data_IF_861049905719
#
_entry.id   IF_861049905719
#
_cell.length_a   1.000
_cell.length_b   1.000
_cell.length_c   1.000
_cell.angle_alpha   90.00
_cell.angle_beta   90.00
_cell.angle_gamma   90.00
#
_symmetry.space_group_name_H-M   'P 1'
#
loop_
_entity.id
_entity.type
_entity.pdbx_description
1 polymer ?
#
# COMPACT_ATOMS: atom_id res chain seq x y z
N UNK A 1 -13.76 -1.16 -9.27
CA UNK A 1 -12.89 -0.09 -10.25
C UNK A 1 -11.19 -0.98 -10.37
N UNK A 2 -10.84 -0.77 -9.43
CA UNK A 2 -9.45 -0.91 -9.40
C UNK A 2 -8.85 -2.26 -9.78
N UNK A 3 -9.97 -3.29 -9.79
CA UNK A 3 -9.40 -4.64 -11.26
C UNK A 3 -9.67 -4.57 -12.18
N UNK A 4 -10.40 -3.65 -12.54
CA UNK A 4 -10.85 -2.80 -14.16
C UNK A 4 -9.67 -2.61 -14.70
N UNK A 5 -9.27 -1.50 -14.00
CA UNK A 5 -7.56 -0.35 -14.51
C UNK A 5 -6.57 -1.79 -14.52
N UNK A 6 -6.17 -2.78 -13.48
CA UNK A 6 -4.90 -3.18 -13.07
C UNK A 6 -4.99 -4.20 -14.51
N UNK A 7 -6.24 -5.27 -14.65
CA UNK A 7 -6.77 -5.88 -15.72
C UNK A 7 -5.71 -5.01 -17.37
N UNK A 8 -5.73 -3.79 -17.26
CA UNK A 8 -5.16 -3.09 -18.86
C UNK A 8 -3.89 -3.09 -18.48
N UNK A 9 -3.20 -3.49 -17.75
CA UNK A 9 -1.50 -3.37 -17.65
C UNK A 9 -1.25 -4.67 -17.77
N UNK A 10 -1.74 -5.95 -18.07
CA UNK A 10 -1.74 -7.24 -18.65
C UNK A 10 -0.11 -7.51 -17.64
N UNK A 11 0.29 -7.38 -16.37
CA UNK A 11 1.65 -7.51 -15.56
C UNK A 11 0.98 -8.79 -15.01
N UNK A 12 2.08 -9.73 -14.65
CA UNK A 12 2.17 -10.77 -13.81
C UNK A 12 2.80 -10.69 -12.23
N UNK A 13 3.06 -9.46 -12.03
CA UNK A 13 3.85 -9.01 -10.82
C UNK A 13 2.87 -7.73 -10.11
N UNK A 14 1.43 -8.07 -10.24
CA UNK A 14 0.63 -7.32 -9.12
C UNK A 14 -0.39 -8.61 -8.19
N UNK A 15 -0.60 -7.77 -7.16
CA UNK A 15 -1.56 -8.55 -6.41
C UNK A 15 -2.30 -7.35 -5.41
N UNK A 16 -3.79 -7.63 -5.72
CA UNK A 16 -4.79 -6.54 -5.11
C UNK A 16 -5.31 -7.04 -4.12
N UNK A 17 -5.30 -6.59 -2.57
CA UNK A 17 -5.98 -7.07 -1.38
C UNK A 17 -7.06 -6.34 -1.13
N UNK A 18 -7.71 -6.23 0.04
CA UNK A 18 -9.11 -5.96 0.68
C UNK A 18 -8.98 -5.62 1.94
N UNK A 19 -8.12 -4.76 2.60
CA UNK A 19 -7.61 -5.18 3.94
C UNK A 19 -7.87 -3.39 4.03
N UNK A 20 -8.48 -2.54 5.57
CA UNK A 20 -7.79 -1.56 6.49
C UNK A 20 -6.38 -1.63 6.44
N UNK A 21 -5.85 -0.34 5.48
CA UNK A 21 -4.74 -0.09 5.12
C UNK A 21 -4.28 0.36 6.52
N UNK A 22 -4.75 1.14 8.15
CA UNK A 22 -4.29 1.64 8.75
C UNK A 22 -3.61 0.20 10.00
N UNK A 23 -4.13 -1.27 9.70
CA UNK A 23 -4.22 -2.47 10.33
C UNK A 23 -3.62 -3.52 9.32
N UNK A 24 -3.15 -3.12 7.95
CA UNK A 24 -2.61 -3.57 7.62
C UNK A 24 -2.08 -4.99 7.36
N UNK A 25 -1.73 -6.67 7.84
CA UNK A 25 -1.14 -7.70 8.47
C UNK A 25 0.08 -7.76 7.52
N UNK A 26 1.03 -8.18 7.92
CA UNK A 26 2.14 -8.30 7.83
C UNK A 26 2.39 -9.44 6.65
N UNK A 27 3.16 -9.62 5.69
CA UNK A 27 3.23 -10.85 4.40
C UNK A 27 3.94 -11.40 4.60
N UNK A 28 3.93 -13.01 4.94
CA UNK A 28 4.82 -14.19 4.88
C UNK A 28 5.81 -14.54 3.69
N UNK A 29 6.51 -14.39 3.88
CA UNK A 29 7.22 -15.31 2.48
C UNK A 29 8.39 -16.09 2.72
N UNK A 30 8.67 -17.06 1.89
CA UNK A 30 10.11 -18.19 1.62
C UNK A 30 11.18 -17.79 1.77
N UNK A 31 11.95 -17.60 2.84
CA UNK A 31 13.32 -16.66 2.79
C UNK A 31 14.36 -18.06 1.72
N UNK A 32 15.59 -17.82 2.06
CA UNK A 32 16.50 -18.11 0.45
C UNK A 32 16.82 -19.44 0.89
N UNK A 33 16.90 -19.77 2.89
CA UNK A 33 17.13 -20.82 3.06
C UNK A 33 16.04 -21.57 3.56
N UNK A 34 14.84 -21.54 2.94
CA UNK A 34 13.15 -22.02 2.69
C UNK A 34 13.11 -22.11 4.32
N UNK A 35 13.22 -20.95 4.91
CA UNK A 35 12.78 -20.78 6.08
C UNK A 35 11.12 -19.76 5.84
N UNK A 36 10.43 -19.15 6.57
CA UNK A 36 9.47 -18.45 6.83
C UNK A 36 9.73 -16.56 7.38
N UNK A 37 10.00 -15.73 6.36
CA UNK A 37 10.20 -14.16 6.53
C UNK A 37 8.88 -13.60 6.75
N UNK A 38 9.30 -12.37 7.24
CA UNK A 38 8.41 -11.39 7.16
C UNK A 38 8.95 -10.56 6.01
N UNK A 39 7.99 -10.46 5.10
CA UNK A 39 8.23 -9.59 3.81
C UNK A 39 8.44 -8.40 4.60
N UNK A 40 9.43 -7.30 3.80
CA UNK A 40 9.50 -6.18 4.01
C UNK A 40 9.32 -5.26 2.39
N UNK A 41 9.20 -4.10 2.26
CA UNK A 41 8.64 -3.25 0.88
C UNK A 41 9.67 -2.26 0.74
N UNK A 42 10.44 -2.31 -0.23
CA UNK A 42 11.49 -1.57 -0.85
C UNK A 42 11.21 0.36 -0.79
N UNK A 43 9.83 0.24 -1.45
CA UNK A 43 9.21 1.21 -2.05
C UNK A 43 7.73 1.09 -1.50
N UNK A 44 6.91 2.18 -0.65
CA UNK A 44 5.58 2.28 -0.28
C UNK A 44 5.20 3.36 -0.65
N UNK A 45 3.78 3.84 -1.56
CA UNK A 45 3.37 4.78 -1.51
C UNK A 45 2.05 4.92 -0.89
N UNK A 46 2.00 5.79 0.22
CA UNK A 46 0.89 6.26 0.91
C UNK A 46 0.28 7.24 0.08
N UNK A 47 -1.01 7.36 -0.40
CA UNK A 47 -2.04 7.65 -1.32
C UNK A 47 -2.98 7.56 -0.11
N UNK A 48 -2.99 9.04 0.78
CA UNK A 48 -4.01 8.55 1.84
C UNK A 48 -5.35 9.37 1.83
N UNK A 49 -6.52 8.57 2.24
CA UNK A 49 -7.79 9.80 2.42
C UNK A 49 -7.75 11.14 3.26
N UNK A 50 -8.28 11.99 2.21
CA UNK A 50 -8.48 12.95 2.57
C UNK A 50 -9.31 14.73 2.53
N UNK A 51 -9.67 15.80 3.06
CA UNK A 51 -10.45 16.30 2.70
C UNK A 51 -10.83 17.08 1.79
N UNK A 52 -9.90 16.81 0.58
CA UNK A 52 -10.07 17.47 -0.87
C UNK A 52 -10.06 18.29 -1.35
N UNK A 53 -9.39 19.12 -0.42
CA UNK A 53 -9.53 20.87 -0.69
C UNK A 53 -8.39 21.27 -1.97
N UNK A 54 -7.36 20.43 -2.38
CA UNK A 54 -6.45 20.74 -3.63
C UNK A 54 -7.12 19.77 -4.80
N UNK A 55 -9.02 19.23 -4.68
CA UNK A 55 -9.63 18.94 -5.62
C UNK A 55 -10.49 19.64 -6.28
N UNK A 56 -10.91 21.31 -5.83
CA UNK A 56 -11.93 22.30 -5.87
C UNK A 56 -11.96 22.30 -7.70
N UNK A 57 -11.06 22.24 -8.46
CA UNK A 57 -11.51 22.27 -9.45
C UNK A 57 -12.02 21.21 -9.99
N UNK A 58 -11.61 20.16 -9.86
CA UNK A 58 -12.70 18.53 -10.52
C UNK A 58 -13.90 18.01 -9.70
N UNK A 59 -13.97 18.70 -8.42
CA UNK A 59 -15.16 17.91 -7.36
C UNK A 59 -15.27 20.01 -6.70
N UNK A 60 -16.96 20.34 -7.59
CA UNK A 60 -16.70 21.80 -7.07
C UNK A 60 -17.83 21.58 -5.13
N UNK A 61 -18.24 20.28 -5.64
CA UNK A 61 -19.24 20.08 -4.28
C UNK A 61 -18.28 20.20 -3.05
N UNK A 62 -16.77 20.29 -2.70
CA UNK A 62 -15.86 20.45 -1.82
C UNK A 62 -15.97 21.45 -1.16
N UNK A 63 -16.03 22.96 -2.02
CA UNK A 63 -16.13 24.26 -2.08
C UNK A 63 -17.41 24.19 -0.50
N UNK A 64 -18.48 23.93 -0.44
CA UNK A 64 -19.49 23.80 -0.26
C UNK A 64 -19.72 23.06 1.25
N UNK A 65 -19.18 22.04 1.22
CA UNK A 65 -18.82 20.94 2.32
C UNK A 65 -17.15 21.19 3.06
N UNK A 66 -16.41 21.68 2.75
CA UNK A 66 -14.96 21.79 3.82
C UNK A 66 -15.18 22.51 4.84
N UNK A 67 -14.50 22.21 5.82
CA UNK A 67 -14.64 22.89 6.94
C UNK A 67 -13.41 22.41 7.45
N UNK A 68 -12.53 23.11 8.65
CA UNK A 68 -11.52 22.60 9.20
C UNK A 68 -11.62 21.28 10.28
N UNK A 69 -12.69 20.79 10.69
CA UNK A 69 -12.91 19.71 11.57
C UNK A 69 -13.09 18.78 10.73
N UNK A 70 -13.22 18.12 9.38
CA UNK A 70 -13.19 17.21 8.23
C UNK A 70 -11.52 17.22 8.27
N UNK A 71 -10.87 17.77 7.87
CA UNK A 71 -9.26 17.50 8.14
C UNK A 71 -8.52 16.96 9.60
N UNK A 72 -9.11 17.81 10.69
CA UNK A 72 -8.61 17.30 11.88
C UNK A 72 -9.13 16.00 12.33
N UNK A 73 -10.68 15.40 11.44
CA UNK A 73 -10.73 14.14 11.63
C UNK A 73 -10.08 13.14 11.05
N UNK A 74 -9.80 13.27 9.97
CA UNK A 74 -8.46 12.83 9.27
C UNK A 74 -7.38 12.47 9.38
N UNK A 75 -6.87 13.42 9.88
CA UNK A 75 -5.33 13.53 10.94
C UNK A 75 -4.83 11.94 11.73
N UNK A 76 -5.46 11.60 12.16
CA UNK A 76 -5.53 10.69 13.19
C UNK A 76 -5.59 9.25 12.36
N UNK A 77 -6.33 8.76 11.03
CA UNK A 77 -6.40 7.47 9.98
C UNK A 77 -5.26 7.57 9.35
N UNK A 78 -4.89 9.16 8.83
CA UNK A 78 -4.00 9.50 7.96
C UNK A 78 -2.35 9.13 8.65
N UNK A 79 -2.44 9.23 9.71
CA UNK A 79 -1.57 9.18 10.48
C UNK A 79 -0.72 7.55 11.06
N UNK A 80 -1.72 6.58 11.42
CA UNK A 80 -2.09 5.48 11.33
C UNK A 80 -1.29 4.78 9.95
N UNK A 81 -2.34 4.78 8.99
CA UNK A 81 -1.64 4.48 7.88
C UNK A 81 -0.01 4.94 7.38
N UNK A 82 0.32 6.01 7.15
CA UNK A 82 1.55 5.97 7.51
C UNK A 82 2.41 5.88 8.04
N UNK A 83 2.18 5.68 9.77
CA UNK A 83 3.19 4.50 10.58
C UNK A 83 3.45 3.43 10.28
N UNK A 84 1.70 2.82 9.37
CA UNK A 84 1.53 1.43 9.09
C UNK A 84 2.79 1.22 7.72
N UNK A 85 2.77 2.30 6.94
CA UNK A 85 3.62 1.79 5.56
C UNK A 85 5.08 1.78 6.29
N UNK A 86 5.50 2.52 7.00
CA UNK A 86 6.60 3.00 8.10
C UNK A 86 7.30 1.45 8.49
N UNK A 87 5.97 1.10 9.14
CA UNK A 87 6.80 -0.66 9.79
C UNK A 87 6.83 -1.41 8.49
N UNK A 88 5.77 -1.21 7.33
CA UNK A 88 6.32 -2.98 6.30
C UNK A 88 7.35 -2.42 5.31
N UNK A 89 7.87 -0.66 5.54
CA UNK A 89 9.25 -0.45 4.65
C UNK A 89 10.58 -1.28 5.52
N UNK A 90 11.26 -1.74 4.61
CA UNK A 90 12.74 -2.41 4.52
C UNK A 90 13.53 -1.05 4.91
N UNK A 91 14.60 -0.83 5.68
CA UNK A 91 15.58 -0.16 6.39
C UNK A 91 16.27 -0.32 4.75
N UNK A 92 16.71 1.68 4.52
CA UNK A 92 17.22 2.04 3.30
C UNK A 92 15.79 1.90 2.55
N UNK A 93 14.55 1.43 2.27
CA UNK A 93 13.61 1.92 1.79
C UNK A 93 12.89 3.17 2.00
N UNK A 94 12.27 3.48 0.97
CA UNK A 94 11.63 4.85 0.32
C UNK A 94 10.10 4.57 0.41
N UNK A 95 9.39 5.57 1.64
CA UNK A 95 8.15 5.56 1.31
C UNK A 95 7.68 7.36 1.14
N UNK A 96 6.58 6.83 -0.32
CA UNK A 96 6.03 8.31 -0.09
C UNK A 96 5.12 8.69 0.37
N UNK A 97 4.22 9.44 1.19
CA UNK A 97 3.18 10.11 1.73
C UNK A 97 2.73 10.80 0.48
N UNK A 98 1.33 10.81 0.52
CA UNK A 98 0.99 11.73 -0.65
C UNK A 98 -0.71 12.31 -0.01
N UNK A 99 -1.05 13.45 -0.14
CA UNK A 99 -2.62 13.56 -0.48
C UNK A 99 -2.53 14.65 -1.45
N UNK A 100 -3.95 14.71 -1.34
CA UNK A 100 -5.23 16.18 -2.34
C UNK A 100 -5.41 17.17 -1.46
N UNK A 101 -4.70 17.23 -1.08
CA UNK A 101 -4.81 18.48 0.62
C UNK A 101 -4.47 19.59 0.20
N UNK A 102 -4.66 20.84 0.76
CA UNK A 102 -3.73 22.40 1.50
C UNK A 102 -3.73 22.37 3.02
N UNK A 103 -4.30 21.33 3.63
CA UNK A 103 -4.56 21.77 5.10
C UNK A 103 -3.14 21.38 5.70
N UNK A 104 -2.36 22.26 6.47
CA UNK A 104 -1.03 21.43 6.58
C UNK A 104 -1.74 20.64 8.07
N UNK A 105 -2.66 20.18 8.12
CA UNK A 105 -2.82 18.82 9.47
C UNK A 105 -3.16 17.70 8.64
N UNK A 106 -3.30 17.56 7.66
CA UNK A 106 -3.35 16.34 6.67
C UNK A 106 -1.61 16.42 6.33
N UNK A 107 -0.88 17.42 5.97
CA UNK A 107 -0.34 17.52 5.08
C UNK A 107 1.25 17.48 6.19
N UNK A 108 1.64 18.67 6.26
CA UNK A 108 3.16 18.69 7.56
C UNK A 108 2.73 18.31 8.06
N UNK A 109 1.62 18.43 9.54
CA UNK A 109 1.50 17.87 10.68
C UNK A 109 1.54 16.26 10.86
N UNK A 110 1.29 15.46 10.08
CA UNK A 110 1.14 14.18 9.75
C UNK A 110 2.41 13.88 9.67
N UNK A 111 3.24 13.89 8.80
CA UNK A 111 4.90 13.91 8.52
C UNK A 111 5.56 14.46 10.05
N UNK A 112 5.59 15.58 10.44
CA UNK A 112 5.81 16.09 11.92
C UNK A 112 5.88 14.68 12.95
N UNK A 113 4.60 14.37 13.17
CA UNK A 113 4.09 13.60 14.21
C UNK A 113 4.97 11.60 13.79
N UNK A 114 5.05 11.61 12.43
CA UNK A 114 5.68 10.22 12.15
C UNK A 114 7.27 10.46 12.19
N UNK A 115 7.82 11.52 12.23
CA UNK A 115 9.57 11.66 12.43
C UNK A 115 9.54 11.62 13.62
N UNK A 116 9.00 12.56 14.22
CA UNK A 116 8.58 12.83 16.08
C UNK A 116 8.75 11.12 16.65
N UNK A 117 7.71 10.31 16.44
CA UNK A 117 7.39 9.16 16.97
C UNK A 117 8.47 8.00 16.14
N UNK A 118 8.64 8.63 15.39
CA UNK A 118 9.89 7.40 14.47
C UNK A 118 11.27 7.35 15.29
N UNK A 119 11.31 8.55 16.35
CA UNK A 119 12.77 8.77 16.69
C UNK A 119 14.16 8.91 16.01
N UNK A 120 14.05 9.64 14.67
CA UNK A 120 15.05 9.64 13.20
C UNK A 120 15.11 8.36 12.56
N UNK A 121 14.17 7.84 13.19
CA UNK A 121 14.60 6.40 11.89
C UNK A 121 13.50 5.87 11.00
N UNK A 122 12.96 7.73 10.65
CA UNK A 122 12.17 8.21 9.12
C UNK A 122 12.98 9.33 8.86
N UNK A 123 13.41 9.96 7.98
CA UNK A 123 13.74 11.20 7.17
C UNK A 123 13.20 11.60 6.01
N UNK A 124 12.95 12.64 6.04
CA UNK A 124 12.91 13.62 4.90
C UNK A 124 13.89 13.60 3.47
N UNK A 125 13.44 13.14 2.62
CA UNK A 125 14.27 13.15 1.57
C UNK A 125 14.56 14.02 0.45
N UNK A 126 15.60 15.08 0.05
CA UNK A 126 15.04 16.07 -1.03
C UNK A 126 14.79 15.22 -2.61
N UNK A 127 14.06 15.89 -2.98
CA UNK A 127 14.25 15.34 -4.35
C UNK A 127 13.49 15.97 -5.53
N UNK A 128 14.26 17.64 -4.99
CA UNK A 128 13.93 18.91 -6.13
C UNK A 128 14.93 18.44 -7.11
N UNK A 129 15.81 17.84 -7.05
CA UNK A 129 16.42 17.17 -8.63
C UNK A 129 15.77 16.00 -9.24
N UNK A 130 14.94 15.20 -8.41
CA UNK A 130 13.98 14.26 -9.46
C UNK A 130 13.07 14.55 -10.37
N UNK A 131 12.91 15.38 -10.59
CA UNK A 131 11.59 16.29 -11.45
C UNK A 131 12.01 17.25 -12.26
N UNK A 132 12.91 17.45 -12.78
CA UNK A 132 12.93 19.02 -13.08
C UNK A 132 11.61 19.26 -14.31
N UNK A 133 11.75 20.68 -13.89
CA UNK A 133 10.85 21.54 -14.67
C UNK A 133 9.33 21.23 -13.69
N UNK A 134 9.18 20.49 -12.74
CA UNK A 134 7.52 20.32 -12.16
C UNK A 134 8.02 22.02 -10.59
N UNK A 135 7.00 22.86 -11.18
CA UNK A 135 6.17 23.76 -10.00
C UNK A 135 6.00 23.21 -8.72
N UNK A 136 6.58 23.86 -7.44
CA UNK A 136 5.96 23.93 -6.44
C UNK A 136 6.63 24.75 -5.74
N UNK A 137 5.81 24.36 -4.04
CA UNK A 137 5.99 25.07 -3.34
C UNK A 137 6.75 24.37 -2.07
N UNK A 138 7.56 25.06 -1.18
CA UNK A 138 8.15 23.97 -0.14
C UNK A 138 7.45 23.97 1.05
N UNK A 139 7.09 22.86 1.85
CA UNK A 139 6.04 22.58 2.59
C UNK A 139 6.39 23.89 4.02
N UNK A 140 5.28 23.87 4.69
CA UNK A 140 5.15 24.88 5.53
C UNK A 140 5.53 24.63 6.97
N UNK A 141 6.67 25.52 7.40
CA UNK A 141 7.26 25.20 8.61
C UNK A 141 6.28 25.31 10.00
N UNK A 142 5.67 26.24 9.60
CA UNK A 142 4.32 26.65 11.05
C UNK A 142 3.25 26.64 10.63
N UNK A 143 2.14 26.21 11.45
CA UNK A 143 0.66 26.48 11.25
C UNK A 143 -0.22 26.46 12.19
N UNK A 144 -1.48 26.71 11.97
CA UNK A 144 -2.16 27.05 13.44
C UNK A 144 -3.52 26.00 13.35
N UNK A 145 -3.50 25.02 14.32
CA UNK A 145 -4.53 24.36 14.20
C UNK A 145 -5.68 24.62 14.35
N UNK A 146 -6.87 24.19 13.24
CA UNK A 146 -8.11 25.53 13.85
C UNK A 146 -9.15 24.61 14.25
N UNK A 147 -9.98 24.95 14.88
CA UNK A 147 -11.37 24.14 15.17
C UNK A 147 -12.36 24.45 14.43
N UNK A 148 -13.35 23.90 14.50
CA UNK A 148 -14.60 24.04 13.44
C UNK A 148 -15.32 25.17 13.06
N UNK A 149 -15.32 26.10 14.84
CA UNK A 149 -15.96 27.86 14.51
C UNK A 149 -14.98 28.71 14.35
N UNK A 150 -13.63 28.10 13.11
CA UNK A 150 -12.79 29.00 12.81
C UNK A 150 -12.18 29.09 13.58
N UNK A 151 -12.02 28.91 14.83
CA UNK A 151 -10.68 29.57 15.90
C UNK A 151 -9.76 29.16 16.11
N UNK A 152 -8.23 28.81 15.70
CA UNK A 152 -6.92 28.57 15.69
C UNK A 152 -7.01 28.87 17.10
N UNK A 153 -5.36 27.93 17.44
CA UNK A 153 -4.79 27.79 18.59
C UNK A 153 -3.29 27.63 18.66
N UNK A 154 -2.82 28.28 19.46
CA UNK A 154 -0.94 28.77 19.03
C UNK A 154 -0.57 27.45 20.22
N UNK A 155 -1.63 26.64 21.25
CA UNK A 155 -0.86 25.64 22.19
C UNK A 155 -2.44 24.72 22.40
N UNK A 156 -1.72 23.31 22.67
CA UNK A 156 -2.55 22.59 23.17
C UNK A 156 -3.38 22.49 24.20
N UNK A 157 -2.76 23.60 25.51
CA UNK A 157 -3.15 24.15 26.76
C UNK A 157 -4.39 25.35 26.22
N UNK A 158 -4.87 26.08 24.91
CA UNK A 158 -5.35 26.72 24.68
C UNK A 158 -6.93 25.93 24.11
N UNK A 159 -7.11 24.75 23.97
CA UNK A 159 -7.92 24.27 23.01
C UNK A 159 -8.73 23.65 24.48
N UNK A 160 -10.11 23.86 23.79
CA UNK A 160 -11.43 23.88 24.52
C UNK A 160 -11.93 22.27 25.09
N UNK A 161 -11.90 21.63 26.11
CA UNK A 161 -12.40 20.77 26.25
C UNK A 161 -13.16 19.96 24.97
N UNK A 162 -13.94 20.26 24.49
CA UNK A 162 -15.04 20.44 23.81
C UNK A 162 -14.40 20.01 22.09
N UNK A 163 -13.24 20.76 22.17
CA UNK A 163 -12.46 19.94 20.44
C UNK A 163 -11.44 19.29 20.85
N UNK A 164 -11.02 19.26 22.21
CA UNK A 164 -9.33 18.35 22.52
C UNK A 164 -9.57 17.01 21.83
N UNK A 165 -10.97 16.04 21.71
CA UNK A 165 -10.92 15.10 20.65
C UNK A 165 -10.32 14.91 19.43
N UNK A 166 -10.50 16.05 18.81
CA UNK A 166 -10.38 16.62 16.84
C UNK A 166 -9.03 17.52 16.65
N UNK A 167 -8.32 18.11 18.29
CA UNK A 167 -7.05 18.90 18.05
C UNK A 167 -6.52 18.03 19.21
N UNK A 168 -5.58 17.67 18.79
CA UNK A 168 -4.62 16.99 19.57
C UNK A 168 -2.91 17.27 19.84
N UNK A 169 -2.18 17.24 20.43
CA UNK A 169 -1.26 17.89 21.21
C UNK A 169 0.11 17.71 19.59
N UNK A 170 0.17 16.52 19.28
CA UNK A 170 0.98 16.10 18.02
C UNK A 170 0.25 16.75 16.62
N UNK A 171 -0.23 17.52 16.69
CA UNK A 171 -1.00 18.24 15.59
C UNK A 171 -0.78 19.76 14.92
N UNK A 172 0.25 20.35 16.72
CA UNK A 172 1.09 21.48 16.59
C UNK A 172 2.41 21.67 15.48
N UNK A 173 2.43 22.41 14.81
CA UNK A 173 4.32 23.02 14.19
C UNK A 173 4.92 22.74 15.39
N UNK A 174 6.15 22.10 15.08
CA UNK A 174 7.49 22.19 15.87
C UNK A 174 7.70 23.76 16.46
N UNK A 175 8.49 23.66 17.60
CA UNK A 175 8.49 24.84 18.17
C UNK A 175 9.75 25.76 17.17
N UNK A 176 9.82 26.23 17.17
CA UNK A 176 10.40 27.72 16.04
C UNK A 176 12.14 27.22 15.94
N UNK A 177 12.66 26.73 17.48
CA UNK A 177 14.04 26.42 17.55
C UNK A 177 13.89 25.15 17.01
N UNK A 178 13.14 24.24 16.60
CA UNK A 178 13.74 23.14 16.06
C UNK A 178 13.18 23.05 15.21
N UNK A 179 12.45 23.64 14.37
CA UNK A 179 11.72 23.76 13.21
C UNK A 179 12.74 22.98 12.05
N UNK A 180 13.89 23.73 11.85
CA UNK A 180 15.13 23.32 11.14
C UNK A 180 15.64 21.66 11.38
N UNK A 181 15.39 20.83 12.19
CA UNK A 181 15.58 19.77 12.57
C UNK A 181 14.83 18.84 11.96
N UNK A 182 13.67 19.15 11.44
CA UNK A 182 12.79 18.07 10.30
C UNK A 182 13.10 18.36 9.18
N UNK A 183 13.33 19.07 8.44
CA UNK A 183 13.60 19.61 7.53
C UNK A 183 12.01 19.64 6.20
N UNK A 184 11.19 19.82 7.11
CA UNK A 184 9.88 19.94 6.77
C UNK A 184 9.57 20.96 5.21
N UNK A 185 10.72 22.01 5.13
CA UNK A 185 10.73 22.56 3.57
C UNK A 185 11.09 21.88 2.52
N UNK A 186 11.25 20.33 2.84
CA UNK A 186 11.65 19.40 1.68
C UNK A 186 10.54 18.61 1.32
N UNK A 187 8.98 19.08 1.89
CA UNK A 187 7.91 18.62 1.28
C UNK A 187 7.33 19.34 0.14
N UNK A 188 6.93 18.82 -0.69
CA UNK A 188 6.19 19.28 -2.37
C UNK A 188 4.73 19.62 -2.01
N UNK A 189 4.82 21.14 -2.60
CA UNK A 189 3.36 21.77 -2.29
C UNK A 189 2.74 21.81 -3.68
N UNK A 190 2.09 21.15 -4.65
CA UNK A 190 1.94 21.34 -5.98
C UNK A 190 -0.14 22.39 -5.80
N UNK A 191 0.56 23.68 -6.47
CA UNK A 191 -0.44 24.77 -6.42
C UNK A 191 -0.92 24.45 -7.67
N UNK A 192 -2.31 24.62 -7.84
CA UNK A 192 -2.50 24.87 -9.09
C UNK A 192 -3.03 26.21 -10.30
N UNK A 193 -2.42 27.33 -9.41
CA UNK A 193 -1.90 28.17 -10.31
C UNK A 193 -0.88 28.57 -10.57
N UNK A 194 0.33 27.39 -10.00
CA UNK A 194 1.58 27.18 -10.94
C UNK A 194 2.20 26.93 -12.25
N UNK A 195 0.95 25.66 -12.51
CA UNK A 195 1.23 25.12 -13.99
C UNK A 195 -0.01 24.56 -14.28
N UNK A 196 -1.49 25.03 -13.73
CA UNK A 196 -3.19 24.85 -14.34
C UNK A 196 -3.17 23.17 -14.02
N UNK A 197 -2.68 23.10 -12.81
CA UNK A 197 -3.01 20.96 -12.44
C UNK A 197 -4.07 21.50 -11.03
N UNK A 198 -3.90 20.03 -10.47
CA UNK A 198 -5.07 19.83 -9.62
C UNK A 198 -4.24 20.84 -7.88
N UNK A 199 -4.42 20.40 -6.86
CA UNK A 199 -3.84 20.72 -5.82
C UNK A 199 -3.47 19.04 -5.43
N UNK A 200 -1.75 18.87 -4.48
CA UNK A 200 -1.38 17.76 -4.19
C UNK A 200 -0.07 18.66 -3.38
N UNK A 201 0.11 17.70 -2.70
CA UNK A 201 1.06 17.67 -1.46
C UNK A 201 1.67 15.96 -1.56
N UNK A 202 3.18 16.16 -1.26
CA UNK A 202 4.07 14.81 -1.30
C UNK A 202 5.07 15.23 -0.49
N UNK A 203 5.53 14.25 0.39
CA UNK A 203 6.89 14.08 1.30
C UNK A 203 7.06 12.80 0.73
N UNK A 204 8.41 12.43 0.63
CA UNK A 204 9.38 11.30 0.51
C UNK A 204 10.03 10.97 1.61
N UNK A 205 9.85 10.04 2.30
CA UNK A 205 10.85 9.56 3.49
C UNK A 205 11.53 8.42 3.28
N UNK A 206 12.87 8.37 3.67
CA UNK A 206 13.18 7.09 3.92
C UNK A 206 13.71 6.78 5.45
N UNK A 207 13.71 5.20 5.21
CA UNK A 207 13.65 4.58 6.90
C UNK A 207 15.06 4.22 7.22
N UNK A 208 16.15 4.90 7.52
CA UNK A 208 17.53 5.31 7.75
C UNK A 208 18.05 4.16 9.02
N UNK A 209 16.84 3.10 9.88
CA UNK A 209 17.34 2.28 10.78
C UNK A 209 15.73 1.79 11.45
N UNK A 210 15.96 0.69 12.40
CA UNK A 210 14.67 0.00 12.98
C UNK A 210 13.57 1.29 13.88
N UNK A 211 12.45 0.79 13.78
CA UNK A 211 11.69 1.73 14.42
C UNK A 211 11.75 1.66 15.60
N UNK A 212 11.76 2.54 16.34
CA UNK A 212 12.12 2.03 17.97
C UNK A 212 10.96 1.32 18.53
N UNK A 213 9.90 1.10 18.80
CA UNK A 213 9.23 0.06 18.48
C UNK A 213 9.36 -1.21 17.61
N UNK A 214 9.95 -1.71 16.93
CA UNK A 214 10.56 -2.60 16.36
C UNK A 214 11.62 -3.73 17.09
N UNK A 215 12.71 -2.00 17.44
CA UNK A 215 13.90 -2.63 17.87
C UNK A 215 13.92 -2.99 19.07
N UNK A 216 12.73 -2.20 20.33
CA UNK A 216 12.17 -3.03 21.62
C UNK A 216 11.53 -4.33 21.34
N UNK A 217 10.81 -5.30 20.88
CA UNK A 217 10.29 -5.84 20.21
C UNK A 217 11.34 -6.79 20.07
N UNK A 218 12.32 -6.57 19.48
CA UNK A 218 13.61 -7.58 18.85
C UNK A 218 14.14 -7.76 20.39
N UNK A 219 14.50 -6.78 21.01
CA UNK A 219 15.58 -7.10 22.57
C UNK A 219 14.23 -8.27 23.96
N UNK A 220 13.52 -7.46 23.71
CA UNK A 220 12.41 -8.98 24.19
C UNK A 220 12.47 -10.18 24.02
N UNK A 221 12.09 -10.19 22.64
CA UNK A 221 12.63 -11.62 22.16
C UNK A 221 13.25 -12.36 22.39
N UNK A 222 15.20 -11.49 22.39
CA UNK A 222 15.92 -12.48 22.40
C UNK A 222 16.44 -12.29 24.08
N UNK A 223 15.71 -11.53 24.93
CA UNK A 223 15.82 -11.56 26.74
C UNK A 223 14.98 -12.67 27.13
N UNK A 224 13.58 -13.42 25.91
CA UNK A 224 13.01 -14.40 26.84
C UNK A 224 13.55 -15.67 25.63
N UNK A 225 14.82 -15.49 24.98
CA UNK A 225 14.84 -16.92 24.38
C UNK A 225 16.21 -17.17 24.82
N UNK A 226 16.40 -16.77 25.89
CA UNK A 226 18.23 -17.04 27.34
C UNK A 226 17.76 -17.27 28.43
N UNK A 227 16.23 -17.43 29.31
CA UNK A 227 16.05 -17.53 30.08
C UNK A 227 14.89 -19.62 29.85
N UNK A 228 15.72 -20.38 30.37
CA UNK A 228 15.38 -21.56 30.68
C UNK A 228 14.63 -21.73 31.89
N UNK A 229 13.24 -22.17 31.85
CA UNK A 229 12.39 -22.37 32.98
C UNK A 229 11.97 -21.00 33.99
N UNK A 230 10.23 -20.78 33.37
CA UNK A 230 9.66 -19.88 34.95
C UNK A 230 8.95 -19.46 34.39
N UNK A 231 7.40 -19.49 34.29
CA UNK A 231 6.19 -18.88 34.71
C UNK A 231 5.19 -18.49 33.65
N UNK A 232 4.16 -19.10 32.81
CA UNK A 232 3.24 -19.02 31.78
C UNK A 232 2.56 -17.65 32.56
N UNK A 233 2.26 -16.40 32.94
CA UNK A 233 1.66 -15.53 32.26
C UNK A 233 0.57 -15.39 31.10
N UNK A 234 -0.96 -15.95 31.53
CA UNK A 234 -2.14 -16.22 30.28
C UNK A 234 -2.23 -14.58 29.97
N UNK A 235 -1.77 -14.32 29.49
CA UNK A 235 -2.45 -13.70 28.29
C UNK A 235 -3.87 -13.55 27.97
N UNK A 236 -4.73 -12.47 28.03
CA UNK A 236 -6.06 -12.17 27.91
C UNK A 236 -6.42 -13.50 26.24
N UNK A 237 -7.36 -13.67 26.14
CA UNK A 237 -7.65 -14.60 24.53
C UNK A 237 -7.88 -13.35 23.37
N UNK A 238 -7.06 -13.50 22.45
CA UNK A 238 -6.79 -12.56 21.57
C UNK A 238 -8.40 -13.00 20.85
N UNK A 239 -9.51 -12.42 20.77
CA UNK A 239 -10.56 -12.55 20.24
C UNK A 239 -10.46 -12.91 18.46
N UNK A 240 -10.31 -14.22 18.01
CA UNK A 240 -10.13 -14.07 16.60
C UNK A 240 -11.35 -13.81 16.22
N UNK A 241 -11.05 -12.25 15.31
CA UNK A 241 -11.77 -11.52 14.35
C UNK A 241 -12.13 -12.44 13.41
N UNK A 242 -13.13 -13.26 13.38
CA UNK A 242 -14.01 -14.10 12.14
C UNK A 242 -14.01 -12.46 10.98
N UNK A 243 -13.57 -13.51 10.12
CA UNK A 243 -13.26 -12.68 8.73
C UNK A 243 -14.65 -13.40 7.88
N UNK A 244 -15.51 -12.98 7.98
CA UNK A 244 -16.57 -12.99 7.74
C UNK A 244 -17.16 -11.94 6.27
N UNK A 245 -16.48 -12.32 5.04
CA UNK A 245 -16.76 -11.57 3.69
C UNK A 245 -16.98 -13.00 3.02
N UNK A 246 -17.92 -12.27 1.44
CA UNK A 246 -17.97 -12.93 0.35
C UNK A 246 -16.95 -14.03 -0.09
N UNK A 247 -17.23 -15.01 0.06
CA UNK A 247 -16.51 -16.16 -0.15
C UNK A 247 -16.05 -15.86 -1.75
N UNK A 248 -14.90 -15.27 -1.91
CA UNK A 248 -14.65 -15.43 -3.29
C UNK A 248 -13.44 -16.55 -3.85
N UNK A 249 -13.66 -16.57 -5.00
CA UNK A 249 -12.63 -18.12 -5.73
C UNK A 249 -11.28 -18.40 -5.15
N UNK A 250 -11.47 -19.51 -4.35
CA UNK A 250 -9.94 -19.66 -4.01
C UNK A 250 -8.69 -19.90 -5.41
N UNK A 251 -7.48 -19.20 -5.24
CA UNK A 251 -6.09 -18.78 -5.82
C UNK A 251 -5.64 -20.65 -5.58
N UNK A 252 -5.90 -21.33 -7.05
CA UNK A 252 -5.50 -22.68 -7.02
C UNK A 252 -4.48 -22.71 -8.16
N UNK A 253 -3.05 -22.82 -7.53
CA UNK A 253 -1.62 -22.88 -8.28
C UNK A 253 -1.93 -24.78 -8.76
N UNK A 254 -1.38 -24.42 -10.27
CA UNK A 254 -0.93 -25.78 -10.86
C UNK A 254 -0.13 -26.50 -9.57
N UNK A 255 -0.21 -27.83 -9.66
CA UNK A 255 0.80 -29.33 -9.31
C UNK A 255 1.72 -30.13 -10.42
N UNK A 256 2.58 -29.89 -10.36
CA UNK A 256 3.32 -30.68 -11.65
C UNK A 256 2.52 -31.60 -12.16
N UNK A 257 1.32 -32.34 -11.85
CA UNK A 257 0.26 -33.13 -12.45
C UNK A 257 -0.77 -32.81 -13.14
N UNK A 258 -1.29 -31.57 -12.89
CA UNK A 258 -2.07 -30.86 -13.72
C UNK A 258 -2.87 -31.33 -15.23
N UNK A 259 -3.75 -31.99 -15.02
CA UNK A 259 -3.67 -32.84 -16.31
C UNK A 259 -4.22 -32.11 -17.97
N UNK A 260 -4.65 -30.99 -17.25
CA UNK A 260 -4.68 -29.50 -18.41
C UNK A 260 -3.53 -29.26 -19.08
N UNK A 261 -2.42 -29.13 -18.50
CA UNK A 261 -1.18 -28.93 -18.80
C UNK A 261 -0.30 -29.49 -20.13
N UNK A 262 -0.14 -30.58 -19.96
CA UNK A 262 0.29 -31.48 -20.94
C UNK A 262 0.01 -31.05 -22.77
N UNK A 263 -1.19 -30.91 -22.55
CA UNK A 263 -1.80 -30.64 -23.86
C UNK A 263 -1.61 -28.87 -24.24
N UNK A 264 -1.64 -28.11 -23.39
CA UNK A 264 -1.23 -26.90 -23.40
C UNK A 264 0.04 -26.59 -23.78
N UNK A 265 0.94 -27.39 -22.99
CA UNK A 265 2.14 -27.36 -23.31
C UNK A 265 2.72 -27.42 -24.99
N UNK A 266 2.51 -28.68 -25.30
CA UNK A 266 2.48 -29.34 -26.37
C UNK A 266 2.17 -28.48 -27.42
N UNK A 267 1.02 -27.90 -27.30
CA UNK A 267 -0.15 -27.38 -28.65
C UNK A 267 0.97 -25.73 -28.67
N UNK A 268 1.33 -25.12 -27.70
CA UNK A 268 1.90 -23.65 -27.70
C UNK A 268 3.38 -23.55 -27.48
N UNK A 269 4.20 -24.96 -27.61
CA UNK A 269 5.29 -25.35 -27.58
C UNK A 269 6.06 -24.26 -26.67
N UNK A 270 5.69 -24.36 -25.35
CA UNK A 270 6.18 -23.73 -23.95
C UNK A 270 6.88 -24.32 -23.13
N UNK A 271 8.21 -24.79 -23.40
CA UNK A 271 8.67 -25.66 -23.21
C UNK A 271 9.14 -24.92 -21.64
N UNK A 272 9.44 -24.10 -21.70
CA UNK A 272 10.59 -22.69 -20.58
C UNK A 272 9.59 -22.18 -19.91
N UNK A 273 8.32 -22.41 -19.21
CA UNK A 273 7.19 -21.89 -19.04
C UNK A 273 7.34 -22.97 -17.62
N UNK A 274 7.02 -22.73 -16.26
CA UNK A 274 7.06 -23.34 -15.30
C UNK A 274 5.36 -23.37 -14.60
N UNK A 275 4.59 -24.17 -15.14
CA UNK A 275 3.12 -24.84 -14.81
C UNK A 275 3.17 -24.00 -12.90
N UNK A 276 3.87 -24.29 -12.52
CA UNK A 276 3.42 -23.46 -11.09
C UNK A 276 2.82 -22.37 -10.86
N UNK A 277 3.87 -21.24 -11.97
CA UNK A 277 3.54 -19.94 -11.95
C UNK A 277 1.95 -19.76 -12.65
N UNK A 278 1.16 -21.17 -13.06
CA UNK A 278 -0.41 -20.80 -13.38
C UNK A 278 -1.42 -21.28 -12.43
N UNK A 279 -2.42 -20.30 -12.38
CA UNK A 279 -3.51 -20.27 -11.48
C UNK A 279 -4.78 -20.49 -12.01
N UNK A 280 -5.96 -20.93 -11.20
CA UNK A 280 -7.35 -21.35 -11.63
C UNK A 280 -7.84 -20.76 -10.26
N UNK A 281 -9.28 -19.98 -10.46
CA UNK A 281 -9.82 -19.17 -9.60
C UNK A 281 -11.35 -20.60 -9.72
N UNK A 282 -10.68 -21.91 -9.37
CA UNK A 282 -11.88 -22.68 -9.24
C UNK A 282 -11.21 -23.98 -8.83
N UNK A 283 -11.31 -24.89 -7.67
CA UNK A 283 -10.86 -25.88 -7.07
C UNK A 283 -11.86 -27.28 -7.33
N UNK A 284 -13.25 -26.84 -8.35
CA UNK A 284 -13.53 -28.49 -8.65
C UNK A 284 -14.33 -27.76 -10.03
N UNK A 285 -14.38 -28.71 -10.85
CA UNK A 285 -15.30 -28.82 -11.94
C UNK A 285 -13.89 -28.22 -13.25
N UNK A 286 -15.21 -27.42 -14.43
CA UNK A 286 -13.89 -27.49 -15.71
C UNK A 286 -13.27 -25.59 -14.84
N UNK A 287 -12.19 -26.15 -15.58
CA UNK A 287 -10.87 -24.76 -15.72
C UNK A 287 -11.37 -24.09 -16.73
N UNK A 288 -11.82 -22.85 -16.59
CA UNK A 288 -12.75 -21.83 -17.79
C UNK A 288 -11.59 -21.18 -18.00
N UNK A 289 -10.85 -20.52 -16.88
CA UNK A 289 -9.69 -19.42 -17.09
C UNK A 289 -8.41 -20.08 -16.36
N UNK A 290 -7.04 -19.73 -17.16
CA UNK A 290 -5.96 -19.86 -16.19
C UNK A 290 -5.45 -18.44 -16.35
N UNK A 291 -4.88 -18.24 -15.36
CA UNK A 291 -4.01 -17.12 -15.09
C UNK A 291 -2.38 -17.09 -14.79
N UNK A 292 -1.71 -16.17 -15.55
CA UNK A 292 -0.02 -16.42 -15.17
C UNK A 292 0.16 -15.66 -13.95
N UNK A 293 1.07 -16.03 -13.13
CA UNK A 293 1.89 -15.05 -12.36
C UNK A 293 3.82 -15.51 -12.25
N UNK A 294 4.06 -14.53 -11.51
CA UNK A 294 5.11 -15.07 -11.27
C UNK A 294 5.82 -15.40 -9.98
N UNK A 295 6.84 -16.41 -9.91
CA UNK A 295 7.44 -16.83 -8.21
C UNK A 295 7.05 -16.23 -6.97
N UNK A 296 7.12 -14.61 -7.38
CA UNK A 296 7.17 -13.91 -5.78
C UNK A 296 5.37 -13.90 -5.50
N UNK A 297 4.63 -13.53 -6.54
CA UNK A 297 3.30 -13.21 -6.25
C UNK A 297 2.81 -15.20 -5.86
N UNK A 298 3.29 -16.12 -6.41
CA UNK A 298 2.78 -17.03 -6.04
C UNK A 298 3.72 -17.55 -4.62
N UNK A 299 4.19 -17.28 -4.08
CA UNK A 299 4.67 -17.51 -2.77
C UNK A 299 4.00 -16.64 -1.82
N UNK A 300 3.97 -15.59 -2.19
CA UNK A 300 2.93 -14.52 -1.55
C UNK A 300 1.58 -14.84 -0.95
N UNK A 301 1.01 -15.19 -2.43
CA UNK A 301 -0.23 -15.92 -2.10
C UNK A 301 -0.79 -17.05 -1.09
N UNK A 302 0.31 -17.94 -1.69
CA UNK A 302 0.13 -19.23 -0.79
C UNK A 302 0.59 -19.61 0.34
N UNK A 303 1.69 -18.29 1.28
CA UNK A 303 1.69 -18.06 2.20
C UNK A 303 0.83 -16.98 3.24
N UNK A 304 0.09 -16.76 2.96
CA UNK A 304 -1.32 -16.03 3.43
C UNK A 304 -2.42 -15.80 3.10
N UNK A 305 -3.03 -16.79 2.20
CA UNK A 305 -4.24 -16.94 1.32
C UNK A 305 -5.56 -17.11 2.98
N UNK A 306 -4.89 -17.58 3.81
CA UNK A 306 -5.76 -17.82 4.89
C UNK A 306 -5.51 -16.41 6.50
N UNK A 307 -4.69 -15.41 6.03
CA UNK A 307 -4.64 -14.41 6.78
C UNK A 307 -4.80 -13.33 6.27
N UNK A 308 -5.10 -13.05 4.55
CA UNK A 308 -4.88 -12.33 3.96
C UNK A 308 -5.81 -12.29 2.88
N UNK A 309 -7.13 -11.44 2.61
CA UNK A 309 -8.03 -11.54 1.84
C UNK A 309 -7.56 -10.65 0.47
N UNK A 310 -7.03 -11.92 -0.90
CA UNK A 310 -6.84 -12.11 -1.99
C UNK A 310 -8.10 -11.27 -3.08
N UNK A 311 -8.03 -10.21 -3.56
CA UNK A 311 -8.84 -9.80 -4.47
C UNK A 311 -8.84 -10.70 -6.39
N UNK A 312 -8.02 -10.14 -6.78
CA UNK A 312 -6.65 -10.37 -7.85
C UNK A 312 -5.57 -10.81 -8.13
N UNK A 313 -5.22 -11.48 -8.72
CA UNK A 313 -3.67 -11.11 -8.95
C UNK A 313 -3.69 -11.94 -10.58
N UNK A 314 -2.64 -12.00 -11.15
CA UNK A 314 -2.35 -12.58 -12.44
C UNK A 314 -2.79 -12.33 -13.56
N UNK A 315 -2.39 -12.48 -14.97
CA UNK A 315 -2.52 -12.09 -16.31
C UNK A 315 -3.47 -13.39 -16.52
N UNK A 316 -4.79 -12.65 -17.59
CA UNK A 316 -5.62 -13.79 -17.80
C UNK A 316 -4.80 -14.67 -19.13
N UNK A 317 -4.31 -15.78 -18.91
CA UNK A 317 -3.47 -16.44 -20.10
C UNK A 317 -4.30 -17.49 -21.20
N UNK A 318 -4.83 -17.82 -20.38
CA UNK A 318 -5.62 -19.10 -21.34
C UNK A 318 -7.26 -19.36 -21.04
N UNK A 319 -7.93 -19.16 -21.67
CA UNK A 319 -9.43 -19.62 -22.02
C UNK A 319 -9.69 -21.06 -22.83
N UNK A 320 -10.55 -21.40 -22.00
CA UNK A 320 -10.77 -22.74 -22.37
C UNK A 320 -11.89 -22.59 -23.24
N UNK A 321 -11.97 -23.21 -24.58
CA UNK A 321 -13.06 -23.62 -25.73
C UNK A 321 -13.54 -24.31 -25.88
N UNK A 322 -14.91 -25.13 -25.62
CA UNK A 322 -14.95 -26.40 -26.04
C UNK A 322 -15.60 -26.52 -27.30
N UNK A 323 -15.00 -26.69 -28.26
CA UNK A 323 -15.18 -27.25 -29.83
C UNK A 323 -14.72 -28.86 -29.86
N UNK A 324 -16.04 -29.37 -30.96
CA UNK A 324 -15.31 -30.55 -30.84
C UNK A 324 -14.11 -31.35 -31.99
N UNK A 325 -13.72 -29.78 -32.93
CA UNK A 325 -13.26 -30.43 -33.72
C UNK A 325 -11.63 -29.63 -33.51
N UNK A 326 -11.76 -29.19 -32.64
CA UNK A 326 -9.69 -28.67 -31.73
C UNK A 326 -9.11 -29.93 -31.18
N UNK A 327 -7.89 -29.63 -31.13
CA UNK A 327 -6.70 -30.26 -30.74
C UNK A 327 -6.44 -29.79 -29.74
N UNK A 328 -6.51 -28.64 -29.20
CA UNK A 328 -6.42 -27.88 -27.59
C UNK A 328 -7.55 -27.23 -27.74
N UNK A 329 -8.27 -27.73 -26.13
CA UNK A 329 -8.92 -26.85 -25.41
C UNK A 329 -9.09 -25.73 -24.80
N UNK A 330 -7.60 -25.27 -25.05
CA UNK A 330 -7.70 -23.95 -24.85
C UNK A 330 -6.76 -22.86 -25.68
N UNK A 331 -7.37 -21.19 -25.65
CA UNK A 331 -6.88 -20.63 -26.58
C UNK A 331 -5.75 -19.53 -25.67
N UNK A 332 -4.85 -18.68 -26.52
CA UNK A 332 -4.50 -17.76 -25.87
C UNK A 332 -5.15 -16.58 -25.63
N UNK A 333 -5.63 -16.21 -24.45
CA UNK A 333 -5.94 -14.81 -24.12
C UNK A 333 -5.58 -13.31 -24.79
N UNK A 334 -6.24 -12.29 -25.08
CA UNK A 334 -5.86 -11.37 -25.54
C UNK A 334 -4.74 -10.64 -24.58
N UNK A 335 -5.04 -10.72 -23.10
CA UNK A 335 -3.85 -10.03 -22.31
C UNK A 335 -2.66 -10.58 -22.35
N UNK A 336 -2.82 -12.11 -22.87
CA UNK A 336 -1.12 -12.91 -22.80
C UNK A 336 -0.52 -12.33 -24.09
N UNK A 337 -0.78 -12.35 -24.94
CA UNK A 337 -0.92 -11.94 -26.63
C UNK A 337 0.11 -11.06 -26.38
N UNK A 338 -0.62 -10.05 -25.54
CA UNK A 338 0.51 -8.81 -25.30
C UNK A 338 1.83 -9.33 -24.97
N UNK A 339 1.83 -9.95 -23.85
CA UNK A 339 3.11 -10.32 -23.45
C UNK A 339 4.06 -11.31 -24.58
N UNK A 340 3.60 -12.30 -24.95
CA UNK A 340 4.52 -13.17 -26.16
C UNK A 340 4.70 -12.24 -26.89
N UNK A 341 4.13 -11.04 -27.45
CA UNK A 341 5.08 -10.23 -28.46
C UNK A 341 5.72 -9.19 -27.73
N UNK A 342 6.16 -9.10 -25.99
CA UNK A 342 7.33 -8.43 -25.88
C UNK A 342 8.29 -9.35 -25.85
N UNK A 343 8.44 -10.62 -26.50
CA UNK A 343 9.80 -11.58 -26.47
C UNK A 343 10.53 -11.51 -27.32
N UNK A 344 11.39 -9.89 -27.28
CA UNK A 344 12.86 -9.99 -27.06
C UNK A 344 13.81 -9.87 -25.99
N UNK A 345 12.66 -9.76 -24.90
CA UNK A 345 12.82 -9.71 -22.89
C UNK A 345 12.90 -10.72 -22.36
N UNK A 346 13.61 -11.23 -21.69
CA UNK A 346 13.31 -12.21 -21.00
C UNK A 346 12.09 -12.07 -19.92
N UNK A 347 11.69 -13.43 -19.81
CA UNK A 347 10.47 -13.57 -19.36
C UNK A 347 10.42 -13.66 -17.83
N UNK A 348 11.99 -13.05 -17.35
CA UNK A 348 12.92 -13.63 -15.95
C UNK A 348 13.10 -12.03 -15.46
N UNK A 349 12.85 -10.91 -15.59
CA UNK A 349 13.07 -9.64 -15.12
C UNK A 349 12.62 -8.97 -14.98
N UNK A 350 11.01 -9.59 -14.34
CA UNK A 350 9.91 -8.41 -13.18
C UNK A 350 10.12 -9.11 -11.65
N UNK A 351 11.07 -8.29 -11.56
CA UNK A 351 11.20 -8.30 -9.33
C UNK A 351 10.07 -7.81 -8.96
N UNK A 352 9.90 -6.23 -9.10
CA UNK A 352 8.90 -5.50 -8.49
C UNK A 352 7.65 -6.35 -8.62
N UNK A 353 7.01 -6.25 -7.13
CA UNK A 353 5.79 -6.65 -6.97
C UNK A 353 4.94 -5.34 -6.10
N UNK A 354 4.04 -5.32 -7.15
CA UNK A 354 2.96 -3.83 -7.20
C UNK A 354 2.32 -4.47 -5.88
N UNK A 355 2.11 -4.22 -4.92
CA UNK A 355 0.79 -4.41 -3.77
C UNK A 355 -0.11 -3.44 -3.96
N UNK A 356 -1.19 -3.46 -4.26
CA UNK A 356 -2.27 -2.14 -4.20
C UNK A 356 -2.96 -2.38 -2.80
N UNK A 357 -3.61 -1.95 -1.62
CA UNK A 357 -4.18 -1.66 -0.87
C UNK A 357 -5.84 -0.97 -1.14
N UNK A 358 -6.88 -1.54 -0.98
CA UNK A 358 -8.07 -0.52 -1.41
C UNK A 358 -8.77 -0.44 0.05
N UNK A 359 -8.57 1.07 0.75
CA UNK A 359 -8.62 1.64 1.72
C UNK A 359 -10.46 1.82 1.79
N UNK A 360 -11.13 0.72 2.03
CA UNK A 360 -12.87 0.61 2.62
C UNK A 360 -12.39 2.10 3.59
N UNK A 361 -13.33 3.29 2.61
CA UNK A 361 -13.63 4.78 3.24
C UNK A 361 -14.89 4.80 2.07
N UNK A 362 -16.22 5.49 2.55
CA UNK A 362 -17.64 5.79 1.65
C UNK A 362 -17.09 6.59 0.76
N UNK A 363 -15.80 6.87 0.07
CA UNK A 363 -15.95 7.90 -0.87
C UNK A 363 -15.30 7.31 -2.35
N UNK A 364 -16.11 6.92 -3.06
CA UNK A 364 -15.60 6.70 -3.97
C UNK A 364 -14.92 7.82 -4.81
N UNK A 365 -13.65 8.07 -5.32
CA UNK A 365 -12.77 9.05 -5.95
C UNK A 365 -11.23 9.07 -6.04
N UNK A 366 -10.88 7.53 -6.49
CA UNK A 366 -9.07 7.42 -6.95
C UNK A 366 -9.33 8.13 -8.18
N UNK A 367 -8.63 9.54 -7.60
CA UNK A 367 -7.98 10.80 -8.94
C UNK A 367 -6.71 9.99 -9.23
N UNK A 368 -7.02 9.40 -10.75
CA UNK A 368 -6.14 9.21 -11.82
C UNK A 368 -4.67 9.95 -11.95
N UNK A 369 -3.57 9.81 -11.33
CA UNK A 369 -2.66 10.25 -11.99
C UNK A 369 -2.08 9.58 -12.99
#
# INVERSE_FOLDING_TARGET
MLVHQAKRLSSPCFVITNHDSSVLPNFTVTDKDGGKGILKFDRILCDVPCSGDGTIRKNPDVWVKWNAANGNNLHGIQYRIARRGAEMLAVGGRMVYSTCSFNPLEDEAVIHRLIVETEGAMELVDVSDSLPGLKYSKGKLSWVPTSRDMVGYSSFSEVPEKWQTQIRPLMFPPSPDKAGDFHLDRCIRILPHHQDTGGFFVAVLQKTKLLPWEASAKIEKKISGDNGSGGKQKEPPRKKRRMHGFREDPFVFFEDDEPVWPEIKEFYGLDDLDPKLLLTRCKEGKKKNIYLTNSAVRDIVINNEEKIKFINTGVKSFVRCDNRSMKCSFRIAQEMAKLVKIGETSMLDFYDVLIQVNIRGDSQYITQL
#
